data_IF_949798058098
#
_entry.id   IF_949798058098
#
_cell.length_a   1.000
_cell.length_b   1.000
_cell.length_c   1.000
_cell.angle_alpha   90.00
_cell.angle_beta   90.00
_cell.angle_gamma   90.00
#
_symmetry.space_group_name_H-M   'P 1'
#
loop_
_entity.id
_entity.type
_entity.pdbx_description
1 polymer ?
#
# COMPACT_ATOMS: atom_id res chain seq x y z
N UNK A 1 71.84 49.44 45.16
CA UNK A 1 71.04 49.32 45.32
C UNK A 1 69.77 48.97 44.54
N UNK A 2 69.64 48.02 43.89
CA UNK A 2 68.89 48.21 42.39
C UNK A 2 67.49 48.31 42.66
N UNK A 3 66.59 49.14 42.43
CA UNK A 3 65.44 49.74 42.63
C UNK A 3 64.65 48.79 41.60
N UNK A 4 63.75 47.77 42.15
CA UNK A 4 62.93 47.10 41.31
C UNK A 4 62.03 48.24 40.71
N UNK A 5 61.79 48.60 39.41
CA UNK A 5 60.47 49.43 39.14
C UNK A 5 59.31 48.45 39.27
N UNK A 6 58.37 48.77 40.01
CA UNK A 6 56.85 48.23 40.30
C UNK A 6 56.36 48.11 39.22
N UNK A 7 55.97 47.09 38.41
CA UNK A 7 55.18 47.53 37.16
C UNK A 7 53.93 46.56 37.68
N UNK A 8 52.69 47.35 36.57
CA UNK A 8 51.12 47.42 36.80
C UNK A 8 50.64 45.94 36.64
N UNK A 9 49.57 45.04 37.18
CA UNK A 9 49.38 44.00 37.18
C UNK A 9 48.96 43.29 35.88
N UNK A 10 49.44 42.30 35.07
CA UNK A 10 48.74 41.47 34.06
C UNK A 10 47.85 41.04 34.32
N UNK A 11 46.35 41.62 33.49
CA UNK A 11 44.86 40.91 33.65
C UNK A 11 44.63 40.05 32.64
N UNK A 12 44.29 38.82 32.90
CA UNK A 12 43.87 38.03 31.34
C UNK A 12 42.73 37.47 31.95
N UNK A 13 41.65 37.50 31.25
CA UNK A 13 40.17 36.57 30.64
C UNK A 13 40.64 35.39 29.67
N UNK A 14 40.11 34.21 30.15
CA UNK A 14 40.44 33.26 29.20
C UNK A 14 39.22 32.81 28.58
N UNK A 15 38.04 33.66 28.76
CA UNK A 15 36.93 33.50 27.38
C UNK A 15 36.00 34.80 27.51
N UNK A 16 35.64 34.72 26.15
CA UNK A 16 35.13 36.34 25.75
C UNK A 16 33.56 36.28 26.38
N UNK A 17 32.57 35.00 26.48
CA UNK A 17 31.57 34.75 27.00
C UNK A 17 31.24 33.37 28.08
N UNK A 18 30.48 33.44 28.72
CA UNK A 18 29.56 32.22 29.87
C UNK A 18 28.43 32.55 29.50
N UNK A 19 28.14 31.32 29.21
CA UNK A 19 26.56 30.93 29.79
C UNK A 19 26.27 29.71 30.78
N UNK A 20 25.24 30.37 31.54
CA UNK A 20 24.00 29.56 32.55
C UNK A 20 22.87 29.70 32.56
N UNK A 21 22.47 28.19 33.19
CA UNK A 21 21.10 28.27 33.38
C UNK A 21 20.12 29.38 34.35
N UNK A 22 19.30 29.55 34.27
CA UNK A 22 18.85 30.07 35.30
C UNK A 22 18.65 28.92 36.84
N UNK A 23 19.54 29.20 37.88
CA UNK A 23 19.67 28.68 38.61
C UNK A 23 21.52 27.59 39.13
N UNK A 24 22.03 27.77 38.11
CA UNK A 24 23.47 27.30 37.72
C UNK A 24 24.63 28.09 38.00
N UNK A 25 25.79 27.94 38.33
CA UNK A 25 26.94 28.10 38.57
C UNK A 25 27.97 28.31 37.83
N UNK A 26 28.55 29.31 37.67
CA UNK A 26 29.38 29.95 36.50
C UNK A 26 31.18 30.79 36.85
N UNK A 27 32.00 30.56 36.47
CA UNK A 27 33.18 30.99 36.75
C UNK A 27 34.04 31.35 36.03
N UNK A 28 33.94 32.54 36.15
CA UNK A 28 34.71 33.46 35.26
C UNK A 28 36.15 33.48 35.55
N UNK A 29 36.89 33.11 34.26
CA UNK A 29 37.94 32.92 35.23
C UNK A 29 38.94 34.25 34.59
N UNK A 30 40.03 34.91 35.36
CA UNK A 30 40.60 35.93 35.20
C UNK A 30 41.89 35.36 35.78
N UNK A 31 43.38 35.48 34.94
CA UNK A 31 44.27 35.21 35.21
C UNK A 31 45.16 36.73 35.92
N UNK A 32 45.61 36.75 36.80
CA UNK A 32 46.70 37.93 37.16
C UNK A 32 48.22 37.44 37.50
N UNK A 33 48.89 38.31 36.74
CA UNK A 33 50.45 37.88 37.29
C UNK A 33 51.33 39.41 37.84
N UNK A 34 51.68 39.51 38.42
CA UNK A 34 52.58 40.76 38.86
C UNK A 34 54.24 40.15 39.36
N UNK A 35 55.01 41.19 39.46
CA UNK A 35 56.14 40.68 40.01
C UNK A 35 56.12 41.31 41.58
N UNK A 36 55.08 42.62 41.68
CA UNK A 36 55.06 42.75 42.96
C UNK A 36 53.33 42.20 43.82
N UNK A 37 53.51 42.46 45.15
CA UNK A 37 52.34 41.65 46.05
C UNK A 37 51.12 42.31 45.40
N UNK A 38 50.08 41.56 45.06
CA UNK A 38 48.48 42.02 44.45
C UNK A 38 48.24 42.35 45.54
N UNK A 39 47.50 43.38 45.86
CA UNK A 39 46.62 43.94 47.35
C UNK A 39 45.36 43.59 47.02
N UNK A 40 44.92 43.86 45.61
CA UNK A 40 43.50 43.61 45.64
C UNK A 40 42.92 43.04 44.15
N UNK A 41 41.81 42.19 43.89
CA UNK A 41 41.26 42.05 42.72
C UNK A 41 40.06 42.38 43.07
N UNK A 42 39.07 42.23 41.73
CA UNK A 42 38.00 42.95 42.08
C UNK A 42 37.44 42.73 40.46
N UNK A 43 35.75 42.47 40.50
CA UNK A 43 35.06 42.08 39.65
C UNK A 43 34.20 43.94 39.02
N UNK A 44 33.74 43.71 38.19
CA UNK A 44 33.09 45.01 37.55
C UNK A 44 31.97 44.31 36.75
N UNK A 45 30.62 44.27 37.08
CA UNK A 45 29.52 44.11 35.89
C UNK A 45 28.97 45.34 35.20
N UNK A 46 29.07 45.13 33.76
CA UNK A 46 28.28 46.83 32.94
C UNK A 46 26.95 46.27 32.50
N UNK A 47 26.02 46.52 32.29
CA UNK A 47 24.45 46.19 31.88
C UNK A 47 24.21 47.67 31.01
N UNK A 48 24.05 48.20 30.14
CA UNK A 48 22.92 49.59 29.42
C UNK A 48 24.00 50.31 29.72
N UNK A 49 25.45 50.36 30.00
CA UNK A 49 26.48 51.38 30.25
C UNK A 49 26.42 51.62 32.11
N UNK A 50 25.64 51.21 32.65
CA UNK A 50 25.60 51.12 33.97
C UNK A 50 26.84 50.24 34.43
N UNK A 51 27.60 50.58 35.27
CA UNK A 51 28.97 49.57 35.70
C UNK A 51 28.52 49.41 37.16
N UNK A 52 28.50 48.48 37.60
CA UNK A 52 28.61 47.77 39.44
C UNK A 52 29.77 47.14 39.30
N UNK A 53 30.69 47.31 40.65
CA UNK A 53 31.45 47.20 41.33
C UNK A 53 30.39 45.53 42.32
N UNK A 54 31.37 44.70 41.84
CA UNK A 54 31.00 43.25 42.77
C UNK A 54 31.07 42.66 43.89
N UNK A 55 30.16 42.75 44.93
CA UNK A 55 30.04 42.68 45.92
C UNK A 55 30.34 41.18 46.45
N UNK A 56 31.59 40.65 46.93
CA UNK A 56 31.46 39.53 46.68
C UNK A 56 30.73 38.74 47.98
N UNK A 57 29.68 37.77 48.22
CA UNK A 57 29.45 36.86 49.18
C UNK A 57 29.34 35.58 48.82
N UNK A 58 29.82 34.75 50.14
CA UNK A 58 30.08 33.16 49.76
C UNK A 58 28.65 32.53 48.90
N UNK A 59 27.39 33.26 49.20
CA UNK A 59 26.13 32.47 48.58
C UNK A 59 26.26 33.27 47.00
N UNK A 60 26.71 34.22 46.73
CA UNK A 60 26.24 34.94 45.16
C UNK A 60 26.91 34.88 44.44
N UNK A 61 28.46 35.61 45.03
CA UNK A 61 29.83 35.75 44.80
C UNK A 61 30.48 35.56 45.09
N UNK A 62 31.51 34.84 44.33
CA UNK A 62 32.81 33.92 45.26
C UNK A 62 33.95 34.04 44.55
N UNK A 63 35.02 34.02 44.84
CA UNK A 63 36.54 34.15 44.31
C UNK A 63 36.55 35.86 44.32
N UNK A 64 37.08 36.46 43.21
CA UNK A 64 37.40 37.78 43.27
C UNK A 64 38.53 38.14 44.67
N UNK A 65 39.44 37.29 44.64
CA UNK A 65 40.56 37.88 45.84
C UNK A 65 42.03 37.68 45.19
N UNK A 66 43.47 38.20 45.59
CA UNK A 66 44.67 38.43 44.59
C UNK A 66 44.85 36.54 44.66
N UNK A 67 44.58 35.36 45.78
CA UNK A 67 44.28 34.21 45.72
C UNK A 67 43.61 33.31 44.84
N UNK A 68 42.82 33.80 44.22
CA UNK A 68 41.41 33.22 43.49
C UNK A 68 40.78 34.62 43.05
N UNK A 69 41.34 34.45 41.87
CA UNK A 69 41.13 36.12 41.22
C UNK A 69 39.96 35.92 40.11
N UNK A 70 39.32 34.77 39.80
CA UNK A 70 38.23 34.67 39.35
C UNK A 70 36.80 34.30 40.09
N UNK A 71 35.99 35.12 39.41
CA UNK A 71 34.79 35.39 39.98
C UNK A 71 34.00 34.14 40.18
N UNK A 72 32.98 33.56 40.91
CA UNK A 72 31.84 33.00 40.59
C UNK A 72 30.79 33.41 40.66
N UNK A 73 29.79 33.25 40.42
CA UNK A 73 28.31 33.25 40.33
C UNK A 73 27.67 32.38 40.65
N UNK A 74 27.25 31.88 41.24
CA UNK A 74 26.31 31.32 42.28
C UNK A 74 24.74 31.51 41.90
N UNK A 75 23.75 30.02 41.86
CA UNK A 75 22.39 30.23 41.71
C UNK A 75 22.10 31.86 40.69
N UNK A 76 22.63 31.44 39.55
CA UNK A 76 22.34 32.87 38.38
C UNK A 76 21.05 32.83 38.25
N UNK A 77 20.29 34.09 38.25
CA UNK A 77 19.68 34.44 37.55
C UNK A 77 19.57 35.53 36.67
N UNK A 78 18.58 36.20 36.03
CA UNK A 78 18.39 36.44 34.80
C UNK A 78 19.23 38.27 34.75
N UNK A 79 18.94 38.45 36.13
CA UNK A 79 19.84 40.04 36.76
C UNK A 79 21.44 40.00 36.64
N UNK A 80 21.51 38.34 36.77
CA UNK A 80 23.47 38.02 36.35
C UNK A 80 23.57 38.75 34.80
N UNK A 81 22.62 38.73 34.37
CA UNK A 81 23.81 38.78 32.47
C UNK A 81 24.05 39.97 32.76
N UNK A 82 25.34 39.81 31.55
CA UNK A 82 26.14 41.64 31.28
C UNK A 82 27.17 41.36 31.19
N UNK A 83 28.21 42.55 30.74
CA UNK A 83 29.45 42.49 30.56
C UNK A 83 30.20 42.48 31.43
N UNK A 84 31.24 41.58 32.02
CA UNK A 84 32.58 41.67 33.21
C UNK A 84 32.91 42.12 33.30
N UNK A 85 34.10 42.84 33.76
CA UNK A 85 35.67 42.70 33.80
C UNK A 85 36.38 42.54 35.22
N UNK A 86 37.91 41.69 34.98
CA UNK A 86 38.72 41.79 36.09
C UNK A 86 39.40 42.84 36.29
N UNK A 87 39.71 43.15 37.43
CA UNK A 87 40.93 44.53 38.18
C UNK A 87 41.73 43.66 38.88
N UNK A 88 43.08 44.46 39.04
CA UNK A 88 43.80 43.95 39.69
C UNK A 88 44.86 45.37 40.28
N UNK A 89 45.38 45.24 41.43
CA UNK A 89 45.40 46.82 41.88
C UNK A 89 46.87 46.01 42.52
N UNK A 90 48.01 46.68 42.36
CA UNK A 90 49.16 46.73 43.96
C UNK A 90 49.73 48.20 43.43
N UNK A 91 51.17 48.33 44.57
CA UNK A 91 51.54 49.58 44.36
C UNK A 91 51.62 50.74 43.58
N UNK A 92 51.89 50.11 42.55
CA UNK A 92 52.35 50.20 40.93
C UNK A 92 51.26 50.98 40.43
N UNK A 93 49.99 50.53 40.57
CA UNK A 93 48.44 50.93 40.04
C UNK A 93 47.70 49.94 39.83
N UNK A 94 46.46 49.78 38.99
CA UNK A 94 45.55 49.47 38.73
C UNK A 94 45.92 49.02 37.46
N UNK A 95 45.01 47.76 36.76
CA UNK A 95 45.13 47.51 34.93
C UNK A 95 43.85 46.23 35.31
N UNK A 96 43.21 46.20 33.96
CA UNK A 96 42.08 45.72 33.18
C UNK A 96 41.83 44.83 32.61
N UNK A 97 41.06 43.46 32.93
CA UNK A 97 41.26 42.60 31.64
C UNK A 97 40.13 42.96 30.42
N UNK A 98 40.06 42.52 29.74
CA UNK A 98 39.48 42.32 28.53
C UNK A 98 38.10 42.25 29.22
N UNK A 99 36.44 42.47 28.26
CA UNK A 99 35.48 41.94 28.62
C UNK A 99 34.96 40.89 28.24
N UNK A 100 34.25 39.57 29.39
CA UNK A 100 33.45 38.70 29.36
C UNK A 100 32.04 38.87 29.37
N UNK A 101 31.36 37.95 28.84
CA UNK A 101 30.10 38.48 28.88
C UNK A 101 29.47 37.42 29.13
N UNK A 102 28.05 37.40 30.43
CA UNK A 102 27.68 36.04 31.21
C UNK A 102 26.19 36.80 30.82
N UNK A 103 25.57 35.56 29.96
CA UNK A 103 24.34 35.23 29.19
C UNK A 103 23.30 34.35 30.39
N UNK A 104 22.28 34.63 30.62
CA UNK A 104 21.59 33.39 31.97
C UNK A 104 20.00 33.12 30.69
N UNK A 105 19.66 32.22 30.85
CA UNK A 105 19.19 31.79 29.70
C UNK A 105 18.90 29.74 29.49
N UNK A 106 17.97 29.60 28.91
CA UNK A 106 17.52 28.10 28.85
C UNK A 106 18.00 27.68 27.50
N UNK A 107 18.50 26.29 27.22
CA UNK A 107 18.27 25.83 26.03
C UNK A 107 17.42 26.01 25.28
N UNK A 108 17.25 25.51 23.94
CA UNK A 108 15.85 25.92 23.12
C UNK A 108 14.93 24.59 23.33
N UNK A 109 13.88 24.72 23.47
CA UNK A 109 12.50 23.96 23.61
C UNK A 109 12.32 23.87 22.45
N UNK A 110 12.43 22.03 21.95
CA UNK A 110 12.71 21.56 20.93
C UNK A 110 11.35 20.58 20.72
N UNK A 111 10.83 20.41 20.33
CA UNK A 111 9.24 19.29 19.96
C UNK A 111 9.21 18.34 18.27
N UNK A 112 9.01 17.32 18.67
CA UNK A 112 8.69 16.46 17.32
C UNK A 112 6.92 16.15 17.39
N UNK A 113 6.63 17.11 15.83
CA UNK A 113 5.11 16.54 16.09
C UNK A 113 4.59 15.04 15.77
N UNK A 114 5.43 13.89 15.40
CA UNK A 114 4.99 12.61 15.50
C UNK A 114 5.91 11.36 15.76
N UNK A 115 5.99 10.48 16.67
CA UNK A 115 6.71 9.89 17.19
C UNK A 115 7.31 9.09 16.38
N UNK A 116 6.52 8.19 14.84
CA UNK A 116 6.73 7.75 14.13
C UNK A 116 6.32 8.00 12.47
N UNK A 117 7.21 7.54 11.26
CA UNK A 117 6.85 7.95 9.79
C UNK A 117 7.26 6.78 8.97
N UNK A 118 5.90 6.96 8.21
CA UNK A 118 6.20 5.65 7.39
C UNK A 118 6.30 5.75 5.61
N UNK A 119 7.20 6.05 5.18
CA UNK A 119 7.06 6.11 3.58
C UNK A 119 8.08 5.25 2.55
N UNK A 120 7.19 5.31 1.72
CA UNK A 120 7.28 4.43 0.74
C UNK A 120 9.00 4.32 -0.11
N UNK A 121 9.23 3.36 -0.43
CA UNK A 121 10.84 3.48 -1.42
C UNK A 121 10.23 4.78 -2.47
N UNK A 122 11.43 5.67 -2.73
CA UNK A 122 11.17 5.93 -3.68
C UNK A 122 10.54 7.66 -3.36
N UNK A 123 9.59 7.62 -1.88
CA UNK A 123 8.88 8.78 -1.33
C UNK A 123 9.25 9.90 -0.70
N UNK A 124 8.82 10.93 -0.41
CA UNK A 124 9.94 11.94 0.54
C UNK A 124 8.84 12.49 1.88
N UNK A 125 9.73 12.41 2.61
CA UNK A 125 8.68 12.80 3.76
C UNK A 125 9.41 13.88 4.97
N UNK A 126 8.77 14.37 5.28
CA UNK A 126 9.01 15.44 6.75
C UNK A 126 8.56 15.67 7.92
N UNK A 127 9.80 15.72 8.63
CA UNK A 127 10.02 14.96 10.09
C UNK A 127 9.65 16.84 10.90
N UNK A 128 8.55 17.36 11.02
CA UNK A 128 8.08 18.33 11.45
C UNK A 128 8.65 18.43 12.88
N UNK A 129 9.90 18.98 13.03
CA UNK A 129 10.36 19.85 14.30
C UNK A 129 10.49 20.86 14.63
N UNK A 130 9.98 21.44 15.93
CA UNK A 130 9.70 22.77 16.22
C UNK A 130 10.58 23.25 17.10
N UNK A 131 11.42 24.08 16.94
CA UNK A 131 12.61 24.92 18.17
C UNK A 131 12.00 26.32 18.08
N UNK A 132 11.76 26.48 19.51
CA UNK A 132 11.47 27.90 20.06
C UNK A 132 12.39 27.95 21.76
N UNK A 133 13.20 29.01 21.25
CA UNK A 133 13.63 29.98 22.38
C UNK A 133 13.76 31.46 22.49
N UNK A 134 14.16 31.85 23.56
CA UNK A 134 13.81 33.25 24.18
C UNK A 134 15.34 33.99 23.73
N UNK A 135 16.24 33.45 23.14
CA UNK A 135 17.65 33.82 23.09
C UNK A 135 17.55 33.29 21.33
N UNK A 136 18.46 34.08 20.11
CA UNK A 136 18.99 33.39 19.55
C UNK A 136 19.49 32.01 18.95
N UNK A 137 18.33 31.17 17.98
CA UNK A 137 19.25 29.63 17.91
C UNK A 137 20.04 29.85 17.24
N UNK A 138 21.03 29.64 16.99
CA UNK A 138 22.50 29.61 16.65
C UNK A 138 22.60 28.29 15.45
N UNK A 139 22.30 27.03 15.49
CA UNK A 139 22.20 26.07 14.75
C UNK A 139 21.16 25.09 14.65
N UNK A 140 20.38 24.51 14.32
CA UNK A 140 19.44 23.44 13.80
C UNK A 140 20.44 22.46 13.45
N UNK A 141 20.33 20.89 13.87
CA UNK A 141 20.66 19.55 13.74
C UNK A 141 20.00 18.43 13.81
N UNK A 142 20.28 17.57 13.02
CA UNK A 142 19.43 16.35 13.34
C UNK A 142 20.64 14.93 13.32
N UNK A 143 20.09 14.04 14.26
CA UNK A 143 21.04 12.99 14.51
C UNK A 143 20.37 11.74 13.87
N UNK A 144 20.65 10.95 13.17
CA UNK A 144 19.98 9.36 13.27
C UNK A 144 20.66 7.81 13.44
N UNK A 145 20.14 7.39 14.38
CA UNK A 145 20.07 6.44 15.33
C UNK A 145 19.81 5.09 14.30
N UNK A 146 20.65 4.18 14.21
CA UNK A 146 20.51 2.75 13.52
C UNK A 146 21.54 1.83 14.17
N UNK A 147 21.01 0.96 14.97
CA UNK A 147 21.97 -0.42 15.86
C UNK A 147 22.05 0.32 16.85
N UNK A 148 21.82 1.22 17.33
CA UNK A 148 22.49 2.34 18.88
C UNK A 148 24.13 2.63 18.62
N UNK A 149 23.81 2.78 16.84
CA UNK A 149 24.84 3.90 16.52
C UNK A 149 24.54 4.95 15.90
N UNK A 150 25.14 6.31 16.20
CA UNK A 150 24.54 7.74 15.96
C UNK A 150 25.12 8.20 14.83
N UNK A 151 24.80 8.93 14.22
CA UNK A 151 25.48 9.96 12.86
C UNK A 151 24.72 11.12 12.98
N UNK A 152 25.33 12.04 12.66
CA UNK A 152 24.81 13.53 12.43
C UNK A 152 24.39 13.59 10.93
N UNK A 153 23.07 13.97 10.73
CA UNK A 153 22.26 13.88 9.26
C UNK A 153 23.07 15.19 8.55
N UNK A 154 23.77 14.72 7.75
CA UNK A 154 24.11 16.08 6.83
C UNK A 154 22.99 16.48 5.22
N UNK A 155 22.91 17.74 5.85
CA UNK A 155 21.63 18.45 5.72
C UNK A 155 22.34 19.15 4.18
N UNK A 156 21.50 19.99 3.67
CA UNK A 156 21.83 21.21 2.59
C UNK A 156 22.29 20.18 1.01
N UNK A 157 21.82 19.14 1.60
CA UNK A 157 21.68 17.98 -0.09
C UNK A 157 20.54 17.58 -0.26
N UNK A 158 20.53 17.02 -1.98
CA UNK A 158 19.49 16.72 -2.85
C UNK A 158 18.04 15.77 -1.63
N UNK A 159 19.00 14.99 -0.94
CA UNK A 159 18.37 13.67 0.04
C UNK A 159 17.85 14.40 0.77
N UNK A 160 18.87 14.98 1.41
CA UNK A 160 18.35 15.67 2.96
C UNK A 160 18.20 17.48 3.30
N UNK A 161 16.89 17.92 3.35
CA UNK A 161 16.84 19.55 3.55
C UNK A 161 16.44 20.05 4.83
N UNK A 162 16.42 20.99 4.46
CA UNK A 162 15.77 21.97 6.10
C UNK A 162 16.79 21.74 6.91
N UNK A 163 16.33 21.95 8.38
CA UNK A 163 17.15 21.55 9.64
C UNK A 163 17.98 23.32 10.21
N UNK A 164 17.45 24.09 9.87
CA UNK A 164 17.75 25.52 9.63
C UNK A 164 17.17 26.22 11.11
N UNK A 165 17.93 27.26 11.74
CA UNK A 165 17.17 28.11 12.79
C UNK A 165 15.68 28.19 12.21
N UNK A 166 15.62 28.70 10.79
CA UNK A 166 14.05 29.79 10.40
C UNK A 166 13.29 27.87 9.98
N UNK A 167 13.78 27.09 9.61
CA UNK A 167 13.11 25.99 9.02
C UNK A 167 13.93 24.74 10.01
N UNK A 168 13.30 24.25 11.18
CA UNK A 168 13.96 23.11 11.95
C UNK A 168 13.54 21.88 11.00
N UNK A 169 12.58 21.51 10.56
CA UNK A 169 12.17 20.06 9.87
C UNK A 169 13.23 19.86 9.05
N UNK A 170 13.09 18.53 8.98
CA UNK A 170 14.26 17.41 8.27
C UNK A 170 13.32 17.07 7.12
N UNK A 171 13.43 17.35 5.89
CA UNK A 171 12.67 16.80 4.74
C UNK A 171 13.50 15.74 4.45
N UNK A 172 13.17 14.13 4.05
CA UNK A 172 14.22 13.13 3.20
C UNK A 172 13.30 13.08 2.10
N UNK A 173 14.27 12.98 0.81
CA UNK A 173 13.70 12.84 -0.52
C UNK A 173 14.15 11.36 -1.05
N UNK A 174 13.26 11.02 -1.82
CA UNK A 174 13.63 9.32 -2.54
C UNK A 174 14.05 9.03 -1.83
N UNK A 175 13.03 8.01 -0.46
CA UNK A 175 13.39 7.35 0.76
C UNK A 175 14.12 5.81 0.27
N UNK A 176 15.04 5.39 1.07
CA UNK A 176 15.10 3.95 0.62
C UNK A 176 15.79 3.34 1.83
N UNK A 177 15.86 2.08 2.22
CA UNK A 177 15.95 1.40 3.62
C UNK A 177 17.14 1.88 4.59
N UNK A 178 17.93 2.73 3.55
CA UNK A 178 19.28 3.19 4.59
C UNK A 178 18.69 4.36 5.11
N UNK A 179 17.69 4.82 5.16
CA UNK A 179 17.29 6.07 5.78
C UNK A 179 16.30 5.55 6.86
N UNK A 180 15.75 4.77 6.65
CA UNK A 180 14.86 3.93 8.32
C UNK A 180 16.33 4.02 9.21
N UNK A 181 15.44 4.27 10.56
CA UNK A 181 15.88 4.74 11.83
C UNK A 181 15.03 5.59 12.65
N UNK A 182 15.81 6.02 13.99
CA UNK A 182 15.32 6.83 14.73
C UNK A 182 16.05 8.22 14.74
N UNK A 183 15.41 9.46 14.45
CA UNK A 183 15.69 10.57 14.21
C UNK A 183 15.63 11.55 15.45
N UNK A 184 16.27 12.62 15.61
CA UNK A 184 16.27 13.54 16.74
C UNK A 184 16.76 14.98 16.35
N UNK A 185 15.84 15.87 16.59
CA UNK A 185 16.12 16.95 16.13
C UNK A 185 16.74 17.58 17.26
N UNK A 186 17.85 18.54 17.34
CA UNK A 186 18.34 19.58 18.52
C UNK A 186 18.39 20.84 17.59
N UNK A 187 18.35 21.57 18.77
CA UNK A 187 18.32 23.49 18.80
C UNK A 187 19.50 23.98 19.72
N UNK A 188 20.51 24.86 19.59
CA UNK A 188 21.33 25.28 20.13
C UNK A 188 21.46 26.51 19.99
N UNK A 189 21.46 27.12 21.63
CA UNK A 189 21.85 28.71 21.90
C UNK A 189 23.16 29.30 22.31
N UNK A 190 23.33 30.02 22.72
CA UNK A 190 24.83 30.46 23.76
C UNK A 190 24.34 29.39 25.13
N UNK A 191 23.30 29.26 25.84
CA UNK A 191 22.59 28.06 27.04
C UNK A 191 22.92 26.51 26.66
N UNK A 192 23.08 26.44 25.06
CA UNK A 192 23.44 25.16 24.74
C UNK A 192 22.63 24.36 23.96
N UNK A 193 22.54 23.06 24.01
CA UNK A 193 21.35 22.28 22.89
C UNK A 193 20.50 22.15 23.78
N UNK A 194 19.12 21.82 23.45
CA UNK A 194 18.00 21.41 23.41
C UNK A 194 17.49 20.08 22.55
N UNK A 195 16.63 19.42 23.08
CA UNK A 195 16.89 18.11 21.77
C UNK A 195 15.24 17.63 21.80
N UNK A 196 14.69 16.96 20.75
CA UNK A 196 13.34 16.83 20.83
C UNK A 196 13.46 15.49 21.14
N UNK A 197 11.69 14.55 21.31
CA UNK A 197 12.19 12.90 21.51
C UNK A 197 12.26 12.46 20.29
N UNK A 198 12.21 11.25 20.16
CA UNK A 198 12.87 10.19 18.88
C UNK A 198 11.64 10.17 17.96
N UNK A 199 11.84 10.28 17.08
CA UNK A 199 10.80 9.48 15.69
C UNK A 199 11.53 8.50 14.96
N UNK A 200 10.56 7.80 14.36
CA UNK A 200 10.82 6.85 13.88
C UNK A 200 10.52 6.77 12.25
N UNK A 201 11.63 6.73 11.31
CA UNK A 201 11.29 6.73 10.29
C UNK A 201 11.43 5.35 9.88
N UNK A 202 10.47 4.67 9.26
CA UNK A 202 10.27 3.05 8.04
C UNK A 202 9.76 3.19 6.94
N UNK A 203 10.60 2.33 6.18
CA UNK A 203 10.69 2.60 4.53
C UNK A 203 9.78 1.13 4.58
N UNK A 204 8.59 1.38 4.21
CA UNK A 204 7.58 0.33 3.74
C UNK A 204 6.88 0.28 2.56
N UNK A 205 6.85 -0.21 1.92
CA UNK A 205 5.79 -0.94 1.03
C UNK A 205 4.49 -1.69 0.77
N UNK A 206 3.98 -1.77 -0.14
CA UNK A 206 2.89 -2.27 -0.01
C UNK A 206 3.07 -3.56 -0.21
N UNK A 207 2.27 -4.51 -0.03
CA UNK A 207 2.85 -6.03 0.10
C UNK A 207 2.87 -6.69 -1.24
N UNK A 208 3.97 -7.45 -1.17
CA UNK A 208 4.40 -8.13 -2.54
C UNK A 208 3.71 -9.19 -3.09
N UNK A 209 2.89 -9.26 -4.22
CA UNK A 209 1.44 -10.59 -4.06
C UNK A 209 1.82 -11.12 -5.71
N UNK A 210 1.60 -12.29 -5.53
CA UNK A 210 2.05 -13.19 -6.38
C UNK A 210 1.37 -14.07 -6.68
N UNK A 211 0.59 -14.07 -7.91
CA UNK A 211 0.38 -15.65 -8.53
C UNK A 211 0.98 -16.20 -9.14
N UNK A 212 0.86 -17.84 -8.88
CA UNK A 212 2.10 -19.14 -8.99
C UNK A 212 2.08 -19.09 -10.69
N UNK A 213 0.40 -18.93 -10.92
CA UNK A 213 0.55 -19.24 -12.77
C UNK A 213 -0.18 -18.69 -13.77
N UNK A 214 -0.34 -18.10 -14.72
CA UNK A 214 -1.08 -17.06 -15.68
C UNK A 214 -2.15 -17.86 -15.57
N UNK A 215 -2.47 -19.03 -16.16
CA UNK A 215 -3.50 -19.65 -16.13
C UNK A 215 -3.70 -20.97 -15.58
N UNK A 216 -5.35 -21.33 -15.14
CA UNK A 216 -5.67 -22.77 -14.45
C UNK A 216 -6.79 -23.33 -15.18
N UNK A 217 -6.85 -24.24 -15.42
CA UNK A 217 -7.93 -25.64 -15.83
C UNK A 217 -8.32 -26.31 -15.13
N UNK A 218 -9.52 -25.51 -14.94
CA UNK A 218 -10.47 -27.03 -14.09
C UNK A 218 -11.66 -27.49 -14.68
N UNK A 219 -12.11 -29.10 -14.35
CA UNK A 219 -13.21 -29.51 -14.81
C UNK A 219 -14.40 -28.73 -13.94
N UNK A 220 -15.60 -28.99 -14.70
CA UNK A 220 -17.00 -28.35 -14.04
C UNK A 220 -17.04 -29.36 -12.67
N UNK A 221 -17.71 -29.27 -12.08
CA UNK A 221 -18.24 -29.27 -10.36
C UNK A 221 -16.83 -29.88 -9.86
N UNK A 222 -15.81 -29.95 -10.96
CA UNK A 222 -14.80 -29.68 -9.61
C UNK A 222 -13.77 -28.92 -9.01
N UNK A 223 -13.06 -28.94 -7.93
CA UNK A 223 -12.11 -27.89 -6.98
C UNK A 223 -10.98 -27.07 -7.96
N UNK A 224 -10.88 -25.84 -8.06
CA UNK A 224 -9.56 -25.58 -8.21
C UNK A 224 -8.82 -24.56 -6.75
N UNK A 225 -8.04 -24.44 -6.67
CA UNK A 225 -6.92 -23.61 -5.70
C UNK A 225 -5.96 -22.62 -7.16
N UNK A 226 -6.66 -21.20 -7.20
CA UNK A 226 -5.76 -20.21 -7.25
C UNK A 226 -4.88 -20.01 -6.23
N UNK A 227 -3.59 -20.08 -7.00
CA UNK A 227 -2.34 -19.73 -6.05
C UNK A 227 -1.80 -18.37 -5.75
N UNK A 228 -1.96 -17.88 -4.64
CA UNK A 228 -1.33 -16.42 -4.46
C UNK A 228 -0.41 -16.19 -2.94
N UNK A 229 0.80 -15.99 -3.55
CA UNK A 229 1.96 -15.79 -2.38
C UNK A 229 2.24 -14.04 -1.49
N UNK A 230 1.55 -13.75 -0.80
CA UNK A 230 1.51 -12.47 0.05
C UNK A 230 2.59 -12.04 0.48
N UNK A 231 4.14 -11.12 0.51
CA UNK A 231 4.95 -11.37 1.38
C UNK A 231 5.45 -9.88 1.85
N UNK A 232 5.41 -9.58 2.80
CA UNK A 232 5.34 -8.18 3.55
C UNK A 232 5.99 -7.80 4.36
N UNK A 233 6.25 -6.49 4.86
CA UNK A 233 7.83 -6.07 5.76
C UNK A 233 6.70 -5.82 7.15
N UNK A 234 5.43 -5.29 6.95
CA UNK A 234 4.20 -5.49 8.18
C UNK A 234 3.56 -6.30 7.79
N UNK A 235 2.33 -6.07 9.06
CA UNK A 235 1.30 -7.13 9.09
C UNK A 235 0.34 -6.89 7.95
N UNK A 236 -0.10 -7.78 7.61
CA UNK A 236 -0.89 -8.41 6.29
C UNK A 236 -2.50 -7.73 7.45
N UNK A 237 -3.15 -6.86 6.68
CA UNK A 237 -4.38 -6.55 7.69
C UNK A 237 -5.40 -7.88 6.29
N UNK A 238 -5.46 -7.74 5.36
CA UNK A 238 -6.73 -8.43 4.55
C UNK A 238 -5.89 -9.18 3.34
N UNK A 239 -6.59 -9.71 2.76
CA UNK A 239 -6.11 -10.51 1.18
C UNK A 239 -7.59 -10.29 0.77
N UNK A 240 -7.80 -10.49 -0.48
CA UNK A 240 -8.92 -10.49 -1.33
C UNK A 240 -8.88 -10.44 -2.63
N UNK A 241 -9.73 -11.30 -3.31
CA UNK A 241 -9.95 -11.46 -4.72
C UNK A 241 -10.75 -11.04 -5.70
N UNK A 242 -10.57 -10.09 -6.77
CA UNK A 242 -11.49 -10.02 -7.71
C UNK A 242 -11.66 -10.81 -9.08
N UNK A 243 -12.37 -10.92 -9.41
CA UNK A 243 -12.53 -11.34 -10.59
C UNK A 243 -13.44 -10.35 -11.78
N UNK A 244 -12.40 -10.93 -12.99
CA UNK A 244 -12.62 -10.02 -14.36
C UNK A 244 -13.48 -10.66 -15.50
N UNK A 245 -14.57 -10.14 -15.67
CA UNK A 245 -15.09 -10.89 -16.90
C UNK A 245 -15.62 -10.07 -18.39
N UNK A 246 -15.36 -9.68 -19.34
CA UNK A 246 -15.75 -9.01 -20.24
C UNK A 246 -15.24 -7.26 -19.82
N UNK A 247 -14.45 -6.93 -18.91
CA UNK A 247 -13.92 -5.27 -18.13
C UNK A 247 -14.89 -5.85 -16.93
N UNK A 248 -15.75 -6.19 -16.61
CA UNK A 248 -16.61 -6.42 -14.99
C UNK A 248 -15.95 -6.47 -14.01
N UNK A 249 -15.43 -5.80 -13.28
CA UNK A 249 -14.67 -6.10 -12.21
C UNK A 249 -15.38 -6.71 -10.94
N UNK A 250 -16.36 -7.80 -11.41
CA UNK A 250 -16.47 -8.49 -9.44
C UNK A 250 -15.78 -8.58 -7.89
N UNK A 251 -15.73 -8.37 -7.02
CA UNK A 251 -15.08 -8.80 -5.49
C UNK A 251 -15.64 -9.87 -5.68
N UNK A 252 -14.81 -10.91 -5.02
CA UNK A 252 -15.32 -12.11 -4.76
C UNK A 252 -15.74 -12.75 -2.81
N UNK A 253 -16.55 -12.48 -2.67
CA UNK A 253 -17.09 -12.81 -1.55
C UNK A 253 -17.17 -14.46 -1.21
N UNK A 254 -16.04 -14.56 -0.35
CA UNK A 254 -15.56 -15.87 0.82
C UNK A 254 -16.67 -16.60 1.22
N UNK A 255 -17.39 -17.39 0.73
CA UNK A 255 -17.64 -18.50 1.93
C UNK A 255 -17.51 -19.50 1.50
N UNK A 256 -17.97 -20.68 2.77
CA UNK A 256 -17.16 -22.04 3.03
C UNK A 256 -17.86 -23.00 1.89
N UNK A 257 -19.09 -22.81 1.06
CA UNK A 257 -19.59 -23.41 0.03
C UNK A 257 -19.23 -23.32 -1.45
N UNK A 258 -18.57 -21.90 -1.75
CA UNK A 258 -18.30 -21.66 -3.19
C UNK A 258 -16.67 -21.11 -2.89
N UNK A 259 -16.57 -20.10 -2.08
CA UNK A 259 -15.24 -19.67 -2.32
C UNK A 259 -14.29 -19.85 -1.42
N UNK A 260 -13.10 -20.01 -0.88
CA UNK A 260 -12.87 -20.53 0.40
C UNK A 260 -10.91 -20.11 0.13
N UNK A 261 -10.43 -19.60 1.66
CA UNK A 261 -9.07 -19.02 1.69
C UNK A 261 -9.43 -17.47 1.08
N UNK A 262 -8.61 -16.75 0.33
CA UNK A 262 -8.46 -15.57 0.18
C UNK A 262 -8.81 -14.87 1.92
N UNK A 263 -7.55 -14.99 2.76
CA UNK A 263 -7.25 -14.52 4.14
C UNK A 263 -6.00 -14.52 4.36
N UNK A 264 -5.43 -13.25 5.03
CA UNK A 264 -3.80 -13.33 5.69
C UNK A 264 -2.84 -14.42 6.02
N UNK A 265 -3.93 -15.71 6.26
CA UNK A 265 -3.32 -16.61 6.81
C UNK A 265 -3.34 -17.81 5.43
N UNK A 266 -3.92 -17.52 4.83
CA UNK A 266 -4.77 -18.48 3.67
C UNK A 266 -4.82 -17.47 2.33
N UNK A 267 -3.64 -17.33 1.38
CA UNK A 267 -4.15 -15.68 0.65
C UNK A 267 -4.35 -16.97 -1.04
N UNK A 268 -4.70 -17.87 -1.12
CA UNK A 268 -4.66 -18.65 -1.99
C UNK A 268 -6.33 -18.95 -2.13
N UNK A 269 -6.97 -18.88 -3.43
CA UNK A 269 -8.08 -18.67 -3.31
C UNK A 269 -8.82 -20.22 -4.11
N UNK A 270 -9.34 -20.81 -3.29
CA UNK A 270 -10.18 -21.82 -3.58
C UNK A 270 -11.48 -22.17 -4.18
N UNK A 271 -11.96 -22.31 -5.68
CA UNK A 271 -13.09 -22.53 -5.92
C UNK A 271 -13.46 -23.97 -6.13
N UNK A 272 -15.06 -23.78 -4.89
CA UNK A 272 -15.61 -25.60 -4.80
C UNK A 272 -16.48 -25.39 -6.20
N UNK A 273 -16.50 -26.57 -6.65
CA UNK A 273 -17.59 -26.98 -7.37
C UNK A 273 -18.01 -26.11 -8.76
N UNK A 274 -16.81 -25.45 -9.37
CA UNK A 274 -16.42 -24.73 -10.79
C UNK A 274 -17.63 -24.93 -11.43
N UNK A 275 -18.46 -23.72 -11.91
CA UNK A 275 -19.12 -24.02 -12.94
C UNK A 275 -18.76 -22.66 -14.02
N UNK A 276 -19.24 -22.84 -14.95
CA UNK A 276 -19.34 -21.68 -16.35
C UNK A 276 -19.11 -20.41 -16.04
N UNK A 277 -19.48 -19.96 -15.20
CA UNK A 277 -19.64 -18.58 -14.30
C UNK A 277 -18.66 -17.66 -13.62
N UNK A 278 -17.86 -19.40 -13.21
CA UNK A 278 -16.55 -18.94 -12.35
C UNK A 278 -15.34 -18.30 -13.37
N UNK A 279 -15.66 -19.10 -14.62
CA UNK A 279 -14.13 -18.34 -16.10
C UNK A 279 -14.13 -17.18 -15.81
N UNK A 280 -12.75 -16.44 -15.82
CA UNK A 280 -12.75 -15.32 -16.08
C UNK A 280 -11.21 -14.94 -15.41
N UNK A 281 -10.86 -13.96 -15.44
CA UNK A 281 -9.46 -13.27 -15.29
C UNK A 281 -9.26 -13.00 -13.32
N UNK A 282 -8.44 -13.72 -12.82
CA UNK A 282 -8.72 -13.44 -11.30
C UNK A 282 -7.46 -12.58 -11.32
N UNK A 283 -7.32 -11.75 -10.33
CA UNK A 283 -6.11 -11.06 -9.20
C UNK A 283 -6.69 -11.13 -7.63
N UNK A 284 -5.03 -11.35 -7.38
CA UNK A 284 -5.10 -11.60 -5.95
C UNK A 284 -4.63 -10.17 -4.91
N UNK A 285 -5.17 -9.38 -4.23
CA UNK A 285 -4.58 -8.16 -3.81
C UNK A 285 -4.48 -9.20 -2.01
N UNK A 286 -3.65 -7.71 -1.66
CA UNK A 286 -3.08 -8.11 0.18
C UNK A 286 -3.21 -6.10 0.64
N UNK A 287 -3.23 -6.06 1.82
CA UNK A 287 -3.00 -4.87 2.15
C UNK A 287 -2.20 -5.16 3.73
N UNK A 288 -1.72 -4.23 3.55
CA UNK A 288 -1.11 -3.51 4.93
C UNK A 288 -1.15 -1.95 5.12
N UNK A 289 -0.44 -1.83 6.33
CA UNK A 289 -0.72 -0.42 6.69
C UNK A 289 0.07 0.54 5.87
N UNK A 290 0.23 0.61 4.41
CA UNK A 290 1.15 1.41 3.60
C UNK A 290 0.05 1.40 2.83
N UNK A 291 -0.90 0.31 2.34
CA UNK A 291 -2.06 0.63 0.97
C UNK A 291 -2.22 -1.28 0.89
N UNK A 292 -2.53 -1.35 -0.46
CA UNK A 292 -2.98 -2.41 -1.29
C UNK A 292 -1.99 -2.86 -2.21
N UNK A 293 -1.54 -3.68 -2.25
CA UNK A 293 -0.21 -4.38 -3.00
C UNK A 293 -1.35 -5.40 -4.52
N UNK A 294 -1.43 -5.63 -5.40
CA UNK A 294 -2.15 -6.79 -5.95
C UNK A 294 -1.08 -7.57 -7.45
N UNK A 295 -1.56 -8.49 -7.74
CA UNK A 295 -0.67 -9.77 -8.24
C UNK A 295 -1.03 -9.00 -10.04
N UNK A 296 -0.02 -9.54 -10.89
CA UNK A 296 -0.88 -9.98 -12.44
C UNK A 296 -1.56 -10.63 -12.50
N UNK A 297 -2.76 -10.90 -13.23
CA UNK A 297 -3.65 -11.06 -13.68
C UNK A 297 -3.62 -12.99 -13.80
N UNK A 298 -4.31 -13.92 -13.38
CA UNK A 298 -4.20 -15.38 -14.01
C UNK A 298 -5.61 -15.87 -14.34
N UNK A 299 -5.47 -16.60 -15.24
CA UNK A 299 -7.10 -16.89 -16.37
C UNK A 299 -7.53 -18.33 -15.88
N UNK A 300 -8.85 -18.53 -14.97
CA UNK A 300 -9.16 -19.79 -14.90
C UNK A 300 -10.33 -19.97 -15.91
N UNK A 301 -10.19 -21.53 -16.88
CA UNK A 301 -10.86 -21.94 -17.87
C UNK A 301 -11.61 -22.55 -16.79
N UNK A 302 -13.20 -22.78 -16.84
CA UNK A 302 -13.58 -24.06 -16.97
C UNK A 302 -13.44 -24.71 -17.99
N UNK A 303 -13.25 -26.04 -17.79
CA UNK A 303 -13.29 -27.09 -19.22
C UNK A 303 -15.05 -27.82 -18.41
N UNK A 304 -15.88 -28.05 -19.45
CA UNK A 304 -16.79 -28.99 -19.30
C UNK A 304 -15.82 -30.28 -19.69
N UNK A 305 -15.89 -31.03 -18.90
CA UNK A 305 -15.26 -33.10 -19.14
C UNK A 305 -16.95 -33.50 -20.16
N UNK A 306 -15.92 -33.92 -21.37
CA UNK A 306 -16.85 -34.20 -22.38
C UNK A 306 -17.49 -35.49 -21.49
N UNK A 307 -17.42 -36.04 -20.43
CA UNK A 307 -17.70 -37.30 -19.61
C UNK A 307 -18.49 -36.71 -18.56
N UNK A 308 -19.66 -36.45 -19.28
CA UNK A 308 -21.15 -36.86 -18.42
C UNK A 308 -22.24 -37.15 -19.34
N UNK A 309 -21.73 -37.76 -20.55
CA UNK A 309 -22.75 -37.89 -21.54
C UNK A 309 -23.67 -39.18 -20.36
N UNK A 310 -24.68 -38.65 -19.33
CA UNK A 310 -25.60 -39.48 -19.09
C UNK A 310 -26.09 -40.25 -20.05
N UNK A 311 -26.40 -41.74 -19.55
CA UNK A 311 -26.63 -42.86 -20.34
C UNK A 311 -27.63 -42.47 -21.71
N UNK A 312 -27.12 -42.41 -22.50
CA UNK A 312 -28.68 -42.44 -23.76
C UNK A 312 -27.99 -41.46 -24.84
N UNK A 313 -27.20 -40.68 -24.59
CA UNK A 313 -26.32 -40.26 -25.97
C UNK A 313 -25.98 -41.31 -27.12
N UNK A 314 -26.27 -41.18 -28.35
CA UNK A 314 -25.74 -42.12 -29.49
C UNK A 314 -24.76 -41.35 -30.47
N UNK A 315 -23.47 -41.77 -30.96
CA UNK A 315 -22.86 -41.72 -31.63
C UNK A 315 -23.20 -41.87 -33.42
N UNK A 316 -22.80 -40.84 -34.27
CA UNK A 316 -23.35 -41.12 -35.89
C UNK A 316 -22.32 -40.36 -36.49
N UNK A 317 -21.62 -40.82 -37.04
CA UNK A 317 -20.43 -39.92 -38.10
C UNK A 317 -19.71 -38.79 -37.26
N UNK A 318 -19.53 -38.95 -35.97
CA UNK A 318 -18.60 -37.63 -35.15
C UNK A 318 -19.50 -36.87 -34.66
N UNK A 319 -20.83 -36.90 -34.89
CA UNK A 319 -21.84 -35.97 -34.17
C UNK A 319 -22.68 -36.83 -33.25
N UNK A 320 -23.17 -36.00 -31.81
CA UNK A 320 -23.54 -37.16 -30.76
C UNK A 320 -24.99 -36.27 -31.06
N UNK A 321 -25.88 -37.61 -30.50
CA UNK A 321 -27.20 -37.18 -30.25
C UNK A 321 -27.83 -37.68 -28.90
N UNK A 322 -29.23 -37.17 -28.58
CA UNK A 322 -29.65 -37.39 -27.35
C UNK A 322 -31.22 -37.21 -27.61
N UNK A 323 -31.89 -38.59 -27.66
CA UNK A 323 -33.76 -38.39 -27.66
C UNK A 323 -34.45 -38.04 -26.59
N UNK A 324 -34.97 -37.35 -26.02
CA UNK A 324 -35.61 -36.75 -25.27
C UNK A 324 -36.55 -37.16 -24.97
N UNK A 325 -37.73 -37.45 -24.25
CA UNK A 325 -39.19 -38.26 -24.36
C UNK A 325 -39.90 -37.72 -23.35
N UNK A 326 -38.77 -36.30 -22.74
CA UNK A 326 -39.72 -35.66 -21.66
C UNK A 326 -40.58 -34.02 -22.78
N UNK A 327 -41.68 -34.59 -22.93
CA UNK A 327 -42.60 -33.26 -24.06
C UNK A 327 -42.28 -31.95 -23.72
N UNK A 328 -41.55 -30.87 -24.53
CA UNK A 328 -41.53 -29.66 -24.28
C UNK A 328 -42.07 -28.87 -25.90
N UNK A 329 -42.40 -27.70 -25.37
CA UNK A 329 -42.44 -26.71 -26.75
C UNK A 329 -41.49 -26.44 -27.77
N UNK A 330 -41.05 -26.21 -29.01
CA UNK A 330 -40.10 -26.43 -29.83
C UNK A 330 -38.55 -25.49 -29.23
N UNK A 331 -39.33 -24.01 -28.58
CA UNK A 331 -37.96 -23.17 -28.10
C UNK A 331 -37.76 -23.80 -26.98
N UNK A 332 -38.35 -24.32 -25.61
CA UNK A 332 -38.06 -25.02 -24.64
C UNK A 332 -37.01 -26.20 -24.69
N UNK A 333 -37.29 -27.03 -25.64
CA UNK A 333 -37.01 -28.17 -25.95
C UNK A 333 -35.43 -27.24 -26.64
N UNK A 334 -35.09 -26.44 -27.26
CA UNK A 334 -34.29 -25.82 -28.01
C UNK A 334 -33.27 -24.89 -26.43
N UNK A 335 -33.85 -24.59 -25.75
CA UNK A 335 -33.38 -24.03 -24.49
C UNK A 335 -32.54 -25.29 -23.74
N UNK A 336 -33.21 -26.23 -23.42
CA UNK A 336 -32.94 -27.56 -23.09
C UNK A 336 -31.87 -28.80 -23.74
N UNK A 337 -31.60 -28.65 -24.81
CA UNK A 337 -30.76 -28.71 -25.49
C UNK A 337 -28.96 -27.85 -25.30
N UNK A 338 -29.26 -26.24 -25.32
CA UNK A 338 -28.63 -25.46 -25.00
C UNK A 338 -27.70 -25.64 -23.91
N UNK A 339 -28.73 -26.41 -22.72
CA UNK A 339 -28.31 -26.73 -21.06
C UNK A 339 -27.05 -27.85 -21.44
N UNK A 340 -27.26 -28.66 -22.58
CA UNK A 340 -25.87 -29.56 -22.93
C UNK A 340 -24.52 -29.56 -23.30
N UNK A 341 -24.87 -28.04 -24.05
CA UNK A 341 -24.16 -26.94 -25.02
C UNK A 341 -24.47 -28.01 -26.31
N UNK A 342 -25.47 -28.61 -26.87
CA UNK A 342 -26.15 -28.78 -27.85
C UNK A 342 -27.50 -28.21 -28.09
N UNK A 343 -27.69 -28.51 -29.59
CA UNK A 343 -29.12 -27.75 -30.16
C UNK A 343 -30.05 -28.84 -30.63
N UNK A 344 -31.44 -28.80 -30.92
CA UNK A 344 -32.17 -28.90 -31.77
C UNK A 344 -31.28 -29.75 -32.88
N UNK A 345 -31.53 -31.41 -33.38
CA UNK A 345 -30.86 -31.99 -34.25
C UNK A 345 -30.72 -31.41 -35.38
N UNK A 346 -29.54 -31.09 -36.12
CA UNK A 346 -29.82 -30.60 -37.73
C UNK A 346 -29.85 -31.89 -38.65
N UNK A 347 -30.37 -32.15 -39.08
CA UNK A 347 -30.22 -33.58 -40.39
C UNK A 347 -28.97 -32.76 -41.67
N UNK A 348 -28.12 -33.24 -41.61
CA UNK A 348 -27.66 -32.51 -42.96
C UNK A 348 -26.63 -33.22 -43.99
N UNK A 349 -26.73 -34.93 -43.21
CA UNK A 349 -26.98 -35.77 -44.54
C UNK A 349 -27.97 -36.79 -44.82
N UNK A 350 -28.67 -37.18 -46.15
CA UNK A 350 -29.74 -38.50 -46.05
C UNK A 350 -29.53 -39.91 -45.17
N UNK A 351 -28.43 -39.89 -44.84
CA UNK A 351 -27.66 -40.62 -44.02
C UNK A 351 -28.60 -41.09 -42.63
N UNK A 352 -27.96 -39.90 -42.13
CA UNK A 352 -27.91 -39.08 -40.65
C UNK A 352 -29.62 -39.12 -40.25
N UNK A 353 -30.42 -38.69 -41.51
CA UNK A 353 -31.63 -38.45 -41.45
C UNK A 353 -32.99 -39.63 -40.99
N UNK A 354 -32.27 -40.60 -41.90
CA UNK A 354 -32.32 -42.14 -41.99
C UNK A 354 -32.63 -42.33 -40.52
N UNK A 355 -31.17 -42.78 -40.09
CA UNK A 355 -30.69 -43.23 -39.02
C UNK A 355 -30.89 -42.41 -37.67
N UNK A 356 -31.75 -41.45 -37.93
CA UNK A 356 -32.46 -40.93 -36.63
C UNK A 356 -33.67 -41.15 -36.67
N UNK A 357 -34.50 -41.62 -38.10
CA UNK A 357 -35.68 -41.80 -38.06
C UNK A 357 -35.92 -43.22 -37.77
N UNK A 358 -34.59 -44.29 -37.61
CA UNK A 358 -34.72 -45.56 -37.44
C UNK A 358 -35.05 -45.02 -35.74
N UNK A 359 -33.90 -44.42 -34.76
CA UNK A 359 -34.19 -44.42 -33.52
C UNK A 359 -35.04 -43.36 -32.98
N UNK A 360 -35.86 -42.92 -33.64
CA UNK A 360 -37.55 -42.16 -33.46
C UNK A 360 -38.20 -43.25 -33.55
N UNK A 361 -38.16 -43.99 -34.18
CA UNK A 361 -39.42 -45.18 -34.80
C UNK A 361 -38.67 -46.21 -33.39
N UNK A 362 -37.47 -46.22 -32.64
CA UNK A 362 -37.78 -47.59 -32.01
C UNK A 362 -38.17 -46.63 -30.40
N UNK A 363 -38.57 -45.26 -30.07
CA UNK A 363 -39.09 -44.60 -29.19
C UNK A 363 -40.07 -44.35 -29.18
N UNK A 364 -40.83 -44.29 -30.42
CA UNK A 364 -42.51 -43.97 -30.41
C UNK A 364 -42.13 -42.10 -30.45
N UNK A 365 -43.61 -41.85 -30.34
CA UNK A 365 -44.45 -40.41 -30.58
C UNK A 365 -43.31 -39.54 -31.84
N UNK A 366 -44.03 -38.43 -31.61
CA UNK A 366 -43.35 -37.08 -32.75
C UNK A 366 -42.35 -36.07 -32.00
N UNK A 367 -41.04 -35.96 -32.54
CA UNK A 367 -39.96 -35.65 -32.55
C UNK A 367 -39.61 -34.36 -33.24
N UNK A 368 -39.38 -32.90 -32.10
CA UNK A 368 -38.61 -31.85 -32.81
C UNK A 368 -37.23 -32.00 -33.18
N UNK A 369 -36.97 -31.19 -34.44
CA UNK A 369 -35.65 -31.20 -34.86
C UNK A 369 -35.68 -29.91 -35.33
N UNK A 370 -34.25 -29.42 -35.50
CA UNK A 370 -33.77 -27.74 -34.82
C UNK A 370 -34.12 -26.78 -35.99
N UNK A 371 -35.19 -26.82 -37.05
CA UNK A 371 -35.55 -25.92 -38.41
C UNK A 371 -36.92 -25.56 -37.65
N UNK A 372 -37.13 -24.41 -38.16
CA UNK A 372 -38.23 -23.39 -38.28
C UNK A 372 -38.29 -22.08 -39.57
N UNK A 373 -39.61 -22.13 -39.77
CA UNK A 373 -39.69 -20.75 -40.75
C UNK A 373 -40.33 -19.66 -40.17
N UNK A 374 -40.43 -19.51 -38.45
CA UNK A 374 -40.97 -18.53 -37.93
C UNK A 374 -40.73 -17.15 -37.71
N UNK A 375 -39.22 -16.97 -38.73
CA UNK A 375 -38.69 -15.75 -38.60
C UNK A 375 -39.12 -15.61 -40.06
N UNK A 376 -39.09 -16.14 -41.08
CA UNK A 376 -39.71 -15.68 -42.41
C UNK A 376 -40.47 -17.12 -43.35
N UNK A 377 -41.74 -17.06 -43.20
CA UNK A 377 -42.73 -17.77 -43.55
C UNK A 377 -42.07 -18.46 -45.28
N UNK A 378 -42.16 -19.48 -45.40
CA UNK A 378 -41.61 -19.98 -46.40
C UNK A 378 -39.78 -20.38 -46.77
N UNK A 379 -39.28 -19.63 -45.53
CA UNK A 379 -37.86 -19.83 -45.92
C UNK A 379 -37.04 -20.70 -44.43
N UNK A 380 -37.84 -21.76 -44.41
CA UNK A 380 -36.81 -22.69 -43.41
C UNK A 380 -35.41 -22.65 -43.28
N UNK A 381 -34.96 -22.44 -42.17
CA UNK A 381 -33.68 -22.41 -41.01
C UNK A 381 -33.18 -23.33 -40.00
N UNK A 382 -32.41 -24.00 -40.15
CA UNK A 382 -31.80 -24.40 -38.87
C UNK A 382 -31.99 -23.81 -37.74
N UNK A 383 -31.29 -23.90 -36.19
CA UNK A 383 -30.78 -23.11 -35.29
C UNK A 383 -29.67 -23.10 -35.76
N UNK A 384 -28.90 -23.75 -36.46
CA UNK A 384 -27.13 -23.24 -36.69
C UNK A 384 -27.01 -22.05 -37.34
N UNK A 385 -28.15 -21.65 -38.06
CA UNK A 385 -28.08 -20.48 -38.98
C UNK A 385 -27.95 -21.08 -40.75
N UNK A 386 -27.97 -22.06 -40.43
CA UNK A 386 -27.93 -22.69 -41.99
C UNK A 386 -29.02 -22.57 -42.82
N UNK A 387 -29.29 -22.77 -44.25
CA UNK A 387 -30.43 -22.87 -45.03
C UNK A 387 -30.87 -24.34 -45.19
N UNK A 388 -32.14 -24.73 -44.87
CA UNK A 388 -32.72 -26.17 -44.94
C UNK A 388 -32.47 -26.55 -46.64
N UNK A 389 -31.52 -26.48 -47.22
CA UNK A 389 -31.31 -26.99 -48.71
C UNK A 389 -31.10 -28.48 -49.39
N UNK A 390 -31.20 -29.02 -50.22
CA UNK A 390 -31.30 -30.18 -51.14
C UNK A 390 -31.59 -31.55 -50.76
N UNK A 391 -31.95 -31.57 -49.43
CA UNK A 391 -31.93 -32.74 -49.37
C UNK A 391 -33.06 -32.97 -47.93
N UNK A 392 -34.50 -32.56 -48.72
CA UNK A 392 -35.64 -32.49 -47.52
C UNK A 392 -36.48 -33.95 -47.44
N UNK A 393 -36.51 -34.25 -46.12
CA UNK A 393 -37.61 -35.58 -45.89
C UNK A 393 -38.88 -35.22 -45.35
N UNK A 394 -39.64 -34.44 -46.38
CA UNK A 394 -40.82 -33.52 -46.04
C UNK A 394 -42.12 -34.68 -46.35
N UNK A 395 -43.01 -35.28 -45.67
CA UNK A 395 -43.94 -36.39 -45.88
C UNK A 395 -44.93 -35.38 -47.31
N UNK A 396 -45.78 -36.12 -48.24
CA UNK A 396 -46.38 -35.80 -49.21
C UNK A 396 -47.30 -34.28 -48.60
N UNK A 397 -47.13 -33.55 -49.70
CA UNK A 397 -48.25 -32.06 -49.05
C UNK A 397 -47.40 -31.40 -48.47
N UNK A 398 -46.23 -31.56 -47.48
CA UNK A 398 -45.55 -31.14 -46.59
C UNK A 398 -44.83 -30.13 -46.93
N UNK A 399 -44.13 -29.12 -46.83
CA UNK A 399 -44.75 -27.86 -45.52
C UNK A 399 -45.99 -27.40 -46.09
N UNK A 400 -47.21 -27.70 -45.46
CA UNK A 400 -48.98 -27.29 -45.43
C UNK A 400 -49.00 -26.09 -45.02
N UNK A 401 -48.49 -25.42 -43.64
CA UNK A 401 -48.79 -23.96 -43.10
C UNK A 401 -49.71 -23.60 -42.76
N UNK A 402 -50.53 -25.24 -42.15
CA UNK A 402 -51.83 -25.32 -41.91
C UNK A 402 -51.93 -24.47 -40.20
N UNK A 403 -52.46 -23.64 -39.89
CA UNK A 403 -52.67 -22.44 -39.33
C UNK A 403 -51.55 -21.99 -38.68
N UNK A 404 -50.58 -21.57 -39.38
CA UNK A 404 -49.02 -20.80 -39.24
C UNK A 404 -48.35 -21.63 -38.35
N UNK A 405 -47.90 -22.52 -38.84
CA UNK A 405 -46.96 -23.83 -38.52
C UNK A 405 -45.57 -23.98 -38.84
N UNK A 406 -45.09 -23.57 -37.70
CA UNK A 406 -43.88 -22.94 -37.77
C UNK A 406 -42.15 -24.01 -37.55
N UNK A 407 -42.36 -24.86 -36.95
CA UNK A 407 -41.51 -25.70 -36.42
C UNK A 407 -41.77 -27.21 -36.72
N UNK A 408 -40.34 -27.58 -37.62
CA UNK A 408 -39.71 -28.60 -37.90
C UNK A 408 -40.36 -29.70 -36.66
N UNK A 409 -40.99 -31.31 -37.52
CA UNK A 409 -41.12 -32.51 -35.92
C UNK A 409 -41.15 -33.81 -37.19
N UNK A 410 -40.92 -34.49 -36.59
CA UNK A 410 -40.69 -35.80 -37.51
C UNK A 410 -41.79 -36.62 -37.05
N UNK A 411 -42.90 -36.56 -37.99
CA UNK A 411 -44.39 -37.23 -37.70
C UNK A 411 -44.33 -38.95 -37.96
N UNK A 412 -45.04 -39.20 -36.31
CA UNK A 412 -44.89 -40.84 -36.30
C UNK A 412 -45.85 -41.31 -37.28
N UNK A 413 -47.17 -40.85 -37.30
CA UNK A 413 -48.11 -41.32 -38.53
C UNK A 413 -47.80 -41.13 -39.72
N UNK A 414 -47.01 -40.25 -40.55
CA UNK A 414 -46.27 -40.03 -41.54
C UNK A 414 -45.20 -40.65 -41.42
N UNK A 415 -44.57 -41.94 -40.85
CA UNK A 415 -43.81 -42.92 -41.00
C UNK A 415 -42.64 -42.04 -40.61
N UNK A 416 -42.45 -41.26 -39.81
CA UNK A 416 -41.30 -40.26 -39.29
C UNK A 416 -40.78 -39.54 -40.75
N UNK A 417 -41.64 -38.94 -41.63
CA UNK A 417 -41.75 -38.00 -42.62
C UNK A 417 -41.46 -36.55 -41.99
N UNK A 418 -40.93 -35.59 -42.22
CA UNK A 418 -41.23 -34.34 -41.67
C UNK A 418 -42.48 -33.56 -41.71
N UNK A 419 -42.80 -32.69 -41.24
CA UNK A 419 -43.68 -32.01 -40.77
C UNK A 419 -43.64 -30.97 -39.97
N UNK A 420 -44.36 -29.31 -41.26
CA UNK A 420 -44.49 -28.33 -40.01
C UNK A 420 -45.55 -28.26 -39.27
N UNK A 421 -45.71 -27.59 -37.66
CA UNK A 421 -46.05 -27.73 -36.62
C UNK A 421 -46.02 -27.13 -35.70
N UNK A 422 -47.36 -26.73 -35.11
CA UNK A 422 -47.65 -25.91 -34.30
C UNK A 422 -46.32 -25.67 -32.91
N UNK A 423 -45.72 -24.35 -32.71
CA UNK A 423 -44.20 -24.51 -32.27
C UNK A 423 -44.54 -24.81 -30.39
N UNK A 424 -45.94 -24.55 -30.70
CA UNK A 424 -46.09 -24.22 -28.54
C UNK A 424 -46.91 -25.92 -28.09
N UNK A 425 -46.42 -26.86 -29.27
CA UNK A 425 -47.13 -28.30 -28.93
C UNK A 425 -46.12 -28.97 -28.48
N UNK A 426 -46.17 -29.81 -27.55
CA UNK A 426 -45.56 -30.48 -26.50
C UNK A 426 -45.05 -31.73 -26.75
N UNK A 427 -44.02 -32.33 -27.80
CA UNK A 427 -43.99 -33.36 -28.15
C UNK A 427 -41.67 -33.71 -27.49
N UNK A 428 -42.01 -34.99 -27.87
CA UNK A 428 -40.33 -35.47 -27.86
C UNK A 428 -39.61 -34.69 -28.84
N UNK A 429 -38.32 -34.46 -28.29
CA UNK A 429 -37.39 -33.56 -29.07
C UNK A 429 -35.23 -34.87 -29.49
N UNK A 430 -35.07 -34.00 -30.21
CA UNK A 430 -33.54 -34.64 -30.52
C UNK A 430 -32.72 -33.52 -30.44
N UNK A 431 -31.77 -33.41 -29.26
CA UNK A 431 -30.45 -32.80 -29.08
C UNK A 431 -28.99 -33.62 -29.99
N UNK A 432 -28.30 -32.61 -30.41
CA UNK A 432 -27.10 -32.77 -31.64
C UNK A 432 -26.20 -31.66 -31.11
N UNK A 433 -24.71 -32.18 -30.90
CA UNK A 433 -23.92 -31.47 -30.93
C UNK A 433 -22.41 -32.13 -31.90
N UNK A 434 -21.60 -31.52 -31.76
CA UNK A 434 -21.03 -31.62 -33.99
C UNK A 434 -19.89 -32.09 -32.70
N UNK A 435 -19.43 -31.82 -31.56
CA UNK A 435 -17.95 -32.05 -30.95
C UNK A 435 -18.03 -32.09 -29.44
N UNK A 436 -17.29 -32.57 -28.92
CA UNK A 436 -17.73 -33.31 -27.39
C UNK A 436 -17.52 -32.12 -26.56
#
# INVERSE_FOLDING_TARGET
>A
MVSYISDVPAVTILKSAYTVKPGGSVTLNCIVSSSSNIEKVYWQRTVNNDVTVIQTNKFKYSGSTPSIPSLTINNAGLRDAGKYQCFAENEAGTEQSGFTIVNVGNVPVVTISKSAYTVKPGGSVTLNCIASSSSNIEKVYWKRTVNKEVSVVQTNTVKYSGSTPSFPSLTINNAGLRDAGQYQCFAENAAGTGQSAFAIVTIDSVPTVTVLKSDYTVKAASSVTLNCIVSSSTNISNVFWKRTIDNDVTLIQTNKFKYSGSTPSFPSLTINNAGLRDAGQYQCFAENEVGTGQSVFTTLTVDKPCGLLKDGWKNFHGHYYIFITTVKTWKDAEEDCRYFSARLAEVQTRDEGQWLKNQARQKGGDWWLGASDEANEGQWRWTSGNTLEQHTNWAPKKPDNNYGQDCLQMLASANYLWNDQTCTNKINYICEKSSC
#
